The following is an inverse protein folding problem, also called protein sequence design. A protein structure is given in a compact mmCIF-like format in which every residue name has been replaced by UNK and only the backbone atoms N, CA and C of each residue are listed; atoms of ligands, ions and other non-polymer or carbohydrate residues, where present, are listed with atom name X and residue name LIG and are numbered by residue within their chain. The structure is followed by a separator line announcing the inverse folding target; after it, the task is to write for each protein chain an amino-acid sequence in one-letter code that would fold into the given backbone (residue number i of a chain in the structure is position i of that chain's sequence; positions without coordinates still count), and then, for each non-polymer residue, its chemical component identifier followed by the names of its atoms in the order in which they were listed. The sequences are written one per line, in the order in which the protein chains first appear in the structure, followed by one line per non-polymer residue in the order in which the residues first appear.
data_IF_825029408994
#
_entry.id   IF_825029408994
#
_cell.length_a   1.000
_cell.length_b   1.000
_cell.length_c   1.000
_cell.angle_alpha   90.00
_cell.angle_beta   90.00
_cell.angle_gamma   90.00
#
_symmetry.space_group_name_H-M   'P 1'
#
loop_
_entity.id
_entity.type
_entity.pdbx_description
1 polymer ?
#
# COMPACT_ATOMS: atom_id res chain seq x y z
N UNK A 1 -27.25 -0.83 -19.43
CA UNK A 1 -25.89 -1.02 -20.12
C UNK A 1 -25.09 0.01 -19.29
N UNK A 2 -25.35 1.44 -19.60
CA UNK A 2 -23.87 2.70 -19.14
C UNK A 2 -24.46 2.90 -17.82
N UNK A 3 -25.47 2.33 -17.36
CA UNK A 3 -25.59 2.62 -15.37
C UNK A 3 -25.19 1.46 -15.18
N UNK A 4 -25.00 0.65 -15.25
CA UNK A 4 -24.29 -1.25 -14.62
C UNK A 4 -23.34 -0.78 -14.50
N UNK A 5 -22.44 -0.26 -15.79
CA UNK A 5 -20.81 -0.13 -16.20
C UNK A 5 -20.79 0.92 -15.03
N UNK A 6 -21.22 1.97 -14.55
CA UNK A 6 -20.72 3.10 -14.03
C UNK A 6 -20.91 2.42 -12.45
N UNK A 7 -21.74 1.46 -11.98
CA UNK A 7 -22.18 1.49 -10.96
C UNK A 7 -21.10 0.31 -11.11
N UNK A 8 -20.51 -0.44 -11.85
CA UNK A 8 -19.53 -1.70 -11.51
C UNK A 8 -18.15 -0.82 -11.28
N UNK A 9 -17.72 0.14 -12.11
CA UNK A 9 -16.70 0.85 -12.06
C UNK A 9 -16.29 1.45 -10.73
N UNK A 10 -17.12 2.17 -9.88
CA UNK A 10 -17.36 2.85 -8.66
C UNK A 10 -17.50 2.18 -7.57
N UNK A 11 -18.24 0.85 -7.69
CA UNK A 11 -17.99 -0.33 -5.90
C UNK A 11 -16.56 -1.17 -6.55
N UNK A 12 -16.61 -0.88 -8.21
CA UNK A 12 -14.72 -1.89 -8.10
C UNK A 12 -13.53 -0.90 -7.78
N UNK A 13 -14.35 0.90 -7.10
CA UNK A 13 -12.75 1.30 -6.55
C UNK A 13 -12.27 0.60 -5.30
N UNK A 14 -13.36 -0.24 -4.74
CA UNK A 14 -12.70 -0.98 -3.24
C UNK A 14 -13.37 -2.43 -3.35
N UNK A 15 -14.22 -3.15 -4.58
CA UNK A 15 -14.26 -4.43 -4.93
C UNK A 15 -13.58 -5.16 -6.32
N UNK A 16 -12.67 -5.52 -5.90
CA UNK A 16 -11.69 -5.71 -7.59
C UNK A 16 -12.58 -7.10 -8.19
N UNK A 17 -13.12 -7.36 -7.41
CA UNK A 17 -14.34 -8.47 -8.35
C UNK A 17 -15.46 -7.87 -8.81
N UNK A 18 -15.79 -6.54 -8.64
CA UNK A 18 -16.63 -5.59 -9.34
C UNK A 18 -15.47 -5.09 -10.39
N UNK A 19 -13.92 -4.44 -10.05
CA UNK A 19 -13.71 -3.87 -11.02
C UNK A 19 -13.16 -4.89 -12.31
N UNK A 20 -13.20 -6.25 -11.85
CA UNK A 20 -13.25 -7.41 -12.73
C UNK A 20 -14.54 -7.50 -13.97
N UNK A 21 -15.46 -7.48 -13.21
CA UNK A 21 -16.88 -7.78 -13.64
C UNK A 21 -16.89 -6.45 -14.66
N UNK A 22 -16.63 -4.90 -14.28
CA UNK A 22 -16.68 -3.75 -15.30
C UNK A 22 -15.49 -3.87 -16.23
N UNK A 23 -14.55 -4.99 -16.16
CA UNK A 23 -13.61 -5.04 -17.28
C UNK A 23 -14.34 -5.74 -18.40
N UNK A 24 -14.54 -6.91 -18.04
CA UNK A 24 -15.13 -7.93 -18.16
C UNK A 24 -17.10 -7.43 -19.28
N UNK A 25 -17.57 -6.79 -18.60
CA UNK A 25 -19.12 -6.17 -19.04
C UNK A 25 -18.20 -4.93 -20.31
N UNK A 26 -17.25 -4.20 -19.85
CA UNK A 26 -17.12 -3.29 -21.13
C UNK A 26 -16.65 -3.97 -22.21
N UNK A 27 -15.89 -5.07 -21.95
CA UNK A 27 -14.90 -5.78 -22.93
C UNK A 27 -16.04 -6.35 -23.91
N UNK A 28 -17.12 -6.87 -23.33
CA UNK A 28 -18.17 -7.34 -24.67
C UNK A 28 -18.63 -6.88 -25.25
N UNK A 29 -19.23 -5.19 -24.32
CA UNK A 29 -19.68 -4.05 -24.90
C UNK A 29 -18.82 -3.41 -26.18
N UNK A 30 -17.45 -3.96 -26.41
CA UNK A 30 -16.77 -3.25 -27.55
C UNK A 30 -16.35 -4.14 -28.36
N UNK A 31 -17.03 -5.10 -28.21
CA UNK A 31 -16.38 -6.56 -29.44
C UNK A 31 -15.18 -7.50 -28.83
N UNK A 32 -14.28 -7.04 -27.43
CA UNK A 32 -13.56 -7.60 -27.31
C UNK A 32 -13.38 -8.92 -26.51
N UNK A 33 -11.85 -9.63 -26.81
CA UNK A 33 -12.13 -10.96 -26.10
C UNK A 33 -11.09 -10.70 -25.00
N UNK A 34 -10.68 -9.80 -24.32
CA UNK A 34 -9.65 -9.74 -23.24
C UNK A 34 -9.66 -8.23 -22.95
N UNK A 35 -9.33 -7.64 -21.79
CA UNK A 35 -9.34 -6.43 -21.44
C UNK A 35 -8.95 -6.42 -19.43
N UNK A 36 -7.40 -5.10 -19.66
CA UNK A 36 -6.50 -4.89 -18.64
C UNK A 36 -6.36 -4.31 -18.54
N UNK A 37 -6.64 -4.03 -16.89
CA UNK A 37 -5.78 -2.50 -16.41
C UNK A 37 -4.12 -2.93 -15.88
N UNK A 38 -3.62 -1.93 -17.06
CA UNK A 38 -2.67 -2.17 -16.92
C UNK A 38 -1.52 -0.68 -16.44
N UNK A 39 -0.18 -1.05 -15.33
CA UNK A 39 0.50 0.09 -15.11
C UNK A 39 1.98 -0.06 -15.51
N UNK A 40 2.13 0.91 -16.13
CA UNK A 40 3.55 0.61 -16.79
C UNK A 40 4.47 1.67 -16.31
N UNK A 41 5.85 1.74 -16.44
CA UNK A 41 6.85 2.38 -16.28
C UNK A 41 7.34 2.40 -17.23
N UNK A 42 7.32 3.81 -17.67
CA UNK A 42 7.88 4.49 -18.83
C UNK A 42 9.66 4.38 -19.36
N UNK A 43 10.08 4.12 -18.23
CA UNK A 43 11.17 4.38 -18.06
C UNK A 43 12.18 2.62 -18.52
N UNK A 44 11.59 2.00 -17.24
CA UNK A 44 11.86 0.61 -17.32
C UNK A 44 11.12 -0.66 -18.31
N UNK A 45 10.24 0.18 -19.39
CA UNK A 45 9.37 -0.86 -19.78
C UNK A 45 8.75 -2.27 -19.43
N UNK A 46 8.90 -1.89 -17.88
CA UNK A 46 7.98 -3.27 -17.10
C UNK A 46 6.81 -2.60 -17.20
N UNK A 47 5.82 -3.61 -17.58
CA UNK A 47 4.45 -3.67 -17.22
C UNK A 47 4.27 -4.23 -16.21
N UNK A 48 2.85 -3.82 -15.38
CA UNK A 48 2.23 -4.74 -14.44
C UNK A 48 0.75 -4.48 -14.44
N UNK A 49 0.07 -5.89 -14.91
CA UNK A 49 -1.68 -5.88 -14.86
C UNK A 49 -1.66 -5.91 -13.31
N UNK A 50 -2.58 -4.67 -13.13
CA UNK A 50 -3.65 -4.37 -11.87
C UNK A 50 -5.04 -5.12 -12.08
N UNK A 51 -5.41 -5.60 -12.99
CA UNK A 51 -6.78 -5.97 -13.39
C UNK A 51 -6.85 -6.87 -14.74
N UNK A 52 -6.87 -8.17 -14.88
CA UNK A 52 -7.16 -9.11 -16.29
C UNK A 52 -8.92 -9.56 -15.79
N UNK A 53 -9.03 -9.36 -17.01
CA UNK A 53 -10.23 -10.46 -17.83
C UNK A 53 -10.35 -10.84 -19.28
N UNK A 54 -11.36 -11.89 -19.15
CA UNK A 54 -11.64 -12.60 -20.24
C UNK A 54 -10.69 -13.33 -21.04
N UNK A 55 -10.44 -13.92 -22.21
CA UNK A 55 -9.80 -14.85 -22.28
C UNK A 55 -8.46 -14.56 -22.77
N UNK A 56 -7.34 -14.41 -21.43
CA UNK A 56 -6.00 -14.45 -21.67
C UNK A 56 -5.48 -15.27 -22.52
N UNK A 57 -4.39 -14.41 -23.10
CA UNK A 57 -3.29 -15.99 -23.82
C UNK A 57 -2.80 -16.53 -22.73
N UNK A 58 -2.07 -17.95 -23.21
CA UNK A 58 -1.51 -19.17 -22.39
C UNK A 58 -0.62 -18.19 -21.26
N UNK A 59 -0.55 -18.15 -19.99
CA UNK A 59 0.09 -17.46 -18.75
C UNK A 59 1.67 -17.61 -19.07
N UNK A 60 2.01 -18.29 -20.02
CA UNK A 60 3.19 -18.35 -20.05
C UNK A 60 3.97 -17.10 -21.25
N UNK A 61 2.91 -17.16 -22.08
CA UNK A 61 3.43 -15.83 -23.05
C UNK A 61 3.19 -14.47 -22.64
N UNK A 62 1.88 -14.56 -21.75
CA UNK A 62 2.13 -13.32 -21.04
C UNK A 62 3.10 -12.96 -20.03
N UNK A 63 3.68 -14.25 -19.32
CA UNK A 63 5.00 -13.81 -18.44
C UNK A 63 6.22 -13.41 -19.09
N UNK A 64 6.23 -14.25 -20.67
CA UNK A 64 7.13 -13.89 -20.91
C UNK A 64 6.95 -12.40 -21.59
N UNK A 65 6.02 -11.90 -22.39
CA UNK A 65 5.97 -10.76 -22.85
C UNK A 65 5.97 -9.36 -21.17
N UNK A 66 5.74 -10.24 -20.31
CA UNK A 66 5.65 -9.00 -18.97
C UNK A 66 7.78 -9.04 -18.56
N UNK A 67 8.26 -9.99 -18.88
CA UNK A 67 9.84 -10.08 -18.77
C UNK A 67 10.69 -9.64 -20.16
N UNK A 68 10.42 -9.50 -21.03
CA UNK A 68 10.88 -8.72 -22.30
C UNK A 68 10.18 -7.69 -22.41
N UNK A 69 11.63 -6.78 -22.02
CA UNK A 69 11.17 -5.72 -22.20
C UNK A 69 11.02 -5.08 -23.71
N UNK A 70 11.64 -5.70 -24.39
CA UNK A 70 11.71 -5.05 -25.95
C UNK A 70 10.38 -4.89 -26.64
N UNK A 71 9.90 -5.99 -26.31
CA UNK A 71 8.06 -5.66 -27.01
C UNK A 71 7.78 -3.91 -26.26
N UNK A 72 8.06 -3.76 -25.27
CA UNK A 72 7.30 -2.57 -24.87
C UNK A 72 8.18 -1.19 -25.37
N UNK A 73 9.32 -1.61 -26.04
CA UNK A 73 9.94 -0.47 -26.75
C UNK A 73 9.78 -0.84 -28.40
N UNK A 74 9.07 -1.63 -28.62
CA UNK A 74 8.52 -1.67 -30.27
C UNK A 74 6.79 -1.47 -30.59
N UNK A 75 5.99 -1.15 -29.17
CA UNK A 75 4.81 -1.04 -29.43
C UNK A 75 4.49 0.02 -30.07
N UNK A 76 3.93 0.04 -31.15
CA UNK A 76 3.75 1.45 -32.30
C UNK A 76 2.45 2.02 -31.87
N UNK A 77 1.45 1.65 -31.60
CA UNK A 77 0.18 2.04 -30.77
C UNK A 77 0.43 2.52 -29.49
N UNK A 78 1.20 2.31 -28.52
CA UNK A 78 1.72 3.63 -27.28
C UNK A 78 2.65 4.32 -27.77
N UNK A 79 3.26 4.13 -28.70
CA UNK A 79 4.80 4.93 -28.86
C UNK A 79 3.91 6.73 -29.52
N UNK A 80 3.21 5.99 -30.77
CA UNK A 80 2.43 7.05 -31.56
C UNK A 80 1.47 8.00 -30.77
N UNK A 81 0.75 7.16 -29.83
CA UNK A 81 -0.22 7.71 -28.94
C UNK A 81 0.71 8.31 -27.39
N UNK A 82 1.69 8.40 -27.40
CA UNK A 82 2.75 9.02 -26.31
C UNK A 82 2.54 10.53 -25.94
N UNK A 83 2.76 10.74 -26.94
CA UNK A 83 3.13 12.81 -26.80
C UNK A 83 1.72 13.29 -26.91
N UNK A 84 0.30 12.60 -26.91
CA UNK A 84 -0.81 13.39 -26.77
C UNK A 84 -1.88 12.81 -25.60
N UNK A 85 -1.13 11.73 -25.18
CA UNK A 85 -1.99 10.94 -23.88
C UNK A 85 -1.91 11.93 -22.41
N UNK A 86 -3.09 11.95 -22.76
CA UNK A 86 -3.35 12.33 -21.14
C UNK A 86 -4.33 11.85 -20.56
N UNK A 87 -4.68 11.57 -19.05
CA UNK A 87 -5.59 11.20 -18.18
C UNK A 87 -7.32 11.53 -18.94
N UNK A 88 -8.07 10.38 -19.34
CA UNK A 88 -8.94 10.77 -19.71
C UNK A 88 -8.98 10.25 -21.26
N UNK A 89 -7.91 10.39 -21.74
CA UNK A 89 -7.47 9.55 -23.21
C UNK A 89 -8.18 8.47 -23.76
N UNK A 90 -8.87 8.59 -24.62
CA UNK A 90 -9.19 7.00 -25.72
C UNK A 90 -8.41 7.11 -26.76
N UNK A 91 -7.62 5.78 -26.48
CA UNK A 91 -7.09 5.65 -27.97
C UNK A 91 -7.20 4.46 -28.73
N UNK A 92 -7.65 4.59 -29.98
CA UNK A 92 -8.60 3.41 -31.18
C UNK A 92 -6.94 3.11 -32.01
N UNK A 93 -6.63 1.90 -31.79
CA UNK A 93 -5.82 1.29 -32.28
C UNK A 93 -5.29 1.78 -33.95
N UNK A 94 -6.91 1.89 -34.75
CA UNK A 94 -7.04 2.23 -36.23
C UNK A 94 -6.77 3.61 -36.40
N UNK A 95 -6.82 4.22 -35.25
CA UNK A 95 -6.67 6.07 -35.88
C UNK A 95 -4.88 6.12 -35.39
N UNK A 96 -4.00 5.42 -34.97
CA UNK A 96 -2.37 5.35 -34.49
C UNK A 96 -1.92 4.83 -35.41
N UNK A 97 -2.43 3.86 -36.35
CA UNK A 97 -0.83 3.08 -37.37
C UNK A 97 -2.30 2.13 -37.75
N UNK A 98 -2.14 1.90 -39.39
CA UNK A 98 -2.69 0.68 -40.42
C UNK A 98 -2.25 -0.66 -39.71
N UNK A 99 -2.84 -1.32 -40.08
CA UNK A 99 -2.98 -2.64 -39.77
C UNK A 99 -1.74 -3.34 -40.50
N UNK A 100 -1.12 -2.76 -41.68
CA UNK A 100 0.19 -2.84 -42.44
C UNK A 100 1.11 -2.76 -41.89
N UNK A 101 1.40 -1.28 -41.92
CA UNK A 101 2.21 -1.02 -40.23
C UNK A 101 2.72 -1.65 -39.41
N UNK A 102 0.95 -2.31 -38.33
CA UNK A 102 1.39 -3.18 -37.52
C UNK A 102 2.32 -4.28 -37.26
N UNK A 103 1.65 -5.29 -38.83
CA UNK A 103 2.20 -6.42 -39.28
C UNK A 103 3.57 -6.15 -39.72
N UNK A 104 4.08 -5.04 -39.80
CA UNK A 104 5.95 -4.62 -40.21
C UNK A 104 6.50 -4.78 -38.73
N UNK A 105 5.77 -4.58 -37.39
CA UNK A 105 6.43 -4.53 -36.11
C UNK A 105 6.88 -5.72 -35.90
N UNK A 106 7.74 -5.82 -35.13
CA UNK A 106 8.26 -7.04 -34.48
C UNK A 106 7.24 -7.46 -32.82
N UNK A 107 6.49 -6.17 -32.53
CA UNK A 107 5.78 -6.55 -31.62
C UNK A 107 4.34 -7.37 -32.25
N UNK A 108 4.08 -7.40 -33.53
CA UNK A 108 3.17 -8.16 -33.76
C UNK A 108 3.71 -9.53 -33.94
N UNK A 109 4.66 -9.57 -34.89
CA UNK A 109 5.38 -11.16 -35.10
C UNK A 109 5.59 -11.58 -34.11
N UNK A 110 6.09 -11.14 -33.17
CA UNK A 110 6.85 -11.67 -32.23
C UNK A 110 5.69 -12.03 -30.93
N UNK A 111 4.57 -11.31 -30.81
CA UNK A 111 3.65 -11.55 -29.50
C UNK A 111 2.45 -11.33 -30.43
N UNK A 112 1.44 -10.56 -30.68
CA UNK A 112 0.51 -10.41 -31.07
C UNK A 112 -0.40 -10.71 -31.88
N UNK A 113 0.39 -11.51 -32.69
CA UNK A 113 -0.32 -12.63 -33.68
C UNK A 113 -0.08 -14.14 -32.94
N UNK A 114 0.92 -14.36 -31.76
CA UNK A 114 0.40 -15.38 -31.21
C UNK A 114 -0.71 -15.23 -30.54
N UNK A 115 -1.67 -13.99 -29.99
CA UNK A 115 -2.38 -14.02 -29.31
C UNK A 115 -3.77 -13.70 -29.61
N UNK A 116 -3.83 -13.54 -31.38
CA UNK A 116 -4.99 -13.10 -32.27
C UNK A 116 -5.39 -11.70 -31.97
N UNK A 117 -4.07 -11.04 -31.75
CA UNK A 117 -4.54 -9.79 -31.78
C UNK A 117 -4.10 -8.80 -32.42
N UNK A 118 -5.25 -8.07 -32.73
CA UNK A 118 -4.59 -6.40 -33.83
C UNK A 118 -5.55 -5.19 -33.65
N UNK A 119 -6.23 -5.55 -32.65
CA UNK A 119 -7.54 -4.10 -32.53
C UNK A 119 -7.36 -4.04 -31.39
N UNK A 120 -7.23 -2.94 -30.98
CA UNK A 120 -7.00 -2.49 -29.40
C UNK A 120 -7.75 -1.05 -29.38
N UNK A 121 -8.88 -1.26 -28.04
CA UNK A 121 -9.02 0.94 -27.67
C UNK A 121 -8.31 0.68 -25.84
N UNK A 122 -8.10 1.79 -25.83
CA UNK A 122 -7.31 2.04 -24.58
C UNK A 122 -7.83 3.60 -23.96
N UNK A 123 -7.92 3.53 -22.46
CA UNK A 123 -8.48 4.08 -22.18
C UNK A 123 -7.39 4.34 -20.74
N UNK A 124 -7.01 6.19 -21.00
CA UNK A 124 -5.77 6.09 -19.82
C UNK A 124 -6.45 6.82 -18.80
N UNK A 125 -5.93 6.60 -17.45
CA UNK A 125 -6.31 7.10 -16.36
C UNK A 125 -5.50 7.81 -15.26
N UNK A 126 -4.24 7.49 -15.81
CA UNK A 126 -3.51 8.69 -15.56
C UNK A 126 -2.19 8.44 -16.23
N UNK A 127 -1.01 9.78 -16.69
CA UNK A 127 -0.24 10.06 -17.63
C UNK A 127 0.55 10.88 -16.33
N UNK A 128 2.07 10.09 -15.76
CA UNK A 128 3.23 11.02 -15.24
C UNK A 128 3.87 10.65 -15.97
N UNK A 129 5.23 11.65 -15.76
CA UNK A 129 6.66 11.20 -16.37
C UNK A 129 7.13 10.02 -17.06
N UNK A 130 7.12 9.44 -15.66
CA UNK A 130 7.67 8.15 -15.67
C UNK A 130 6.61 6.82 -15.56
N UNK A 131 5.25 6.66 -15.69
CA UNK A 131 4.38 5.97 -15.29
C UNK A 131 2.75 6.43 -15.53
N UNK A 132 2.90 5.17 -16.51
CA UNK A 132 0.98 5.52 -17.43
C UNK A 132 -0.12 4.10 -16.77
N UNK A 133 -1.03 4.56 -16.16
CA UNK A 133 -2.13 3.70 -15.96
C UNK A 133 -3.18 3.83 -17.15
N UNK A 134 -3.43 2.32 -18.03
CA UNK A 134 -4.10 2.08 -19.09
C UNK A 134 -5.26 0.72 -18.25
N UNK A 135 -6.70 1.48 -18.71
CA UNK A 135 -7.58 0.26 -19.05
C UNK A 135 -7.55 -0.11 -20.93
N UNK A 136 -7.55 -1.68 -21.16
CA UNK A 136 -6.99 -1.88 -22.74
C UNK A 136 -7.38 -3.01 -22.75
N UNK A 137 -8.67 -2.92 -23.43
CA UNK A 137 -9.41 -3.90 -24.44
C UNK A 137 -8.11 -4.14 -25.55
N UNK A 138 -8.65 -5.71 -26.24
CA UNK A 138 -7.91 -5.90 -27.01
C UNK A 138 -9.02 -7.47 -28.10
N UNK A 139 -8.60 -7.03 -29.02
CA UNK A 139 -9.30 -7.75 -29.86
C UNK A 139 -8.86 -8.47 -31.22
N UNK A 140 -9.44 -9.63 -31.91
CA UNK A 140 -8.93 -10.13 -32.88
C UNK A 140 -9.15 -8.96 -34.58
N UNK A 141 -7.94 -9.61 -35.53
CA UNK A 141 -8.57 -8.98 -36.41
C UNK A 141 -9.71 -8.78 -37.44
N UNK A 142 -10.44 -10.36 -37.07
CA UNK A 142 -11.56 -10.53 -37.62
C UNK A 142 -12.90 -9.79 -37.04
N UNK A 143 -12.92 -9.46 -36.31
CA UNK A 143 -13.75 -8.09 -35.69
C UNK A 143 -13.94 -6.86 -36.14
N UNK A 144 -12.68 -6.70 -37.05
CA UNK A 144 -12.79 -5.46 -37.59
C UNK A 144 -13.11 -3.82 -36.65
N UNK A 145 -12.76 -2.80 -37.83
CA UNK A 145 -12.04 -1.89 -36.80
C UNK A 145 -13.42 -0.94 -35.82
N UNK A 146 -12.96 -0.42 -34.61
CA UNK A 146 -14.00 -0.30 -33.94
C UNK A 146 -15.12 0.93 -34.16
N UNK A 147 -16.47 0.91 -34.32
CA UNK A 147 -17.28 1.54 -34.49
C UNK A 147 -17.68 2.51 -33.79
N UNK A 148 -18.21 3.61 -33.84
CA UNK A 148 -18.94 5.24 -33.68
C UNK A 148 -19.36 4.65 -32.73
N UNK A 149 -20.25 3.84 -32.39
CA UNK A 149 -20.78 3.70 -30.78
C UNK A 149 -19.81 2.79 -29.63
N UNK A 150 -19.08 1.97 -30.19
CA UNK A 150 -18.29 1.57 -29.33
C UNK A 150 -16.83 2.79 -28.73
N UNK A 151 -16.50 3.78 -29.79
CA UNK A 151 -15.65 4.61 -29.31
C UNK A 151 -16.63 5.58 -28.63
N UNK A 152 -17.53 6.31 -28.77
CA UNK A 152 -18.56 7.18 -27.73
C UNK A 152 -18.95 6.53 -26.56
N UNK A 153 -18.89 4.84 -26.50
CA UNK A 153 -19.15 4.73 -24.68
C UNK A 153 -17.73 4.42 -24.00
N UNK A 154 -16.33 4.27 -24.83
CA UNK A 154 -15.40 3.97 -24.69
C UNK A 154 -14.97 5.62 -23.71
N UNK A 155 -15.47 6.70 -24.92
CA UNK A 155 -15.14 8.31 -24.55
C UNK A 155 -16.39 9.18 -23.60
N UNK A 156 -17.67 8.14 -23.10
CA UNK A 156 -18.28 8.22 -22.46
C UNK A 156 -18.09 7.96 -20.68
N UNK A 157 -16.85 6.68 -21.09
CA UNK A 157 -16.64 6.29 -19.65
C UNK A 157 -14.92 6.77 -19.29
N UNK A 158 -14.65 7.45 -20.08
CA UNK A 158 -13.38 8.04 -19.75
C UNK A 158 -12.73 8.64 -18.67
N UNK A 159 -13.75 9.46 -18.68
CA UNK A 159 -13.83 10.60 -17.36
C UNK A 159 -14.59 9.75 -15.96
N UNK A 160 -14.93 8.79 -16.13
CA UNK A 160 -15.61 7.81 -14.87
C UNK A 160 -14.45 6.89 -14.14
N UNK A 161 -13.37 6.65 -15.38
CA UNK A 161 -12.20 5.77 -14.71
C UNK A 161 -11.33 6.70 -14.71
N UNK A 162 -11.31 7.94 -14.65
CA UNK A 162 -9.87 8.62 -14.53
C UNK A 162 -10.50 8.56 -12.86
N UNK A 163 -11.99 9.51 -12.24
CA UNK A 163 -12.62 9.51 -11.23
C UNK A 163 -12.27 8.66 -10.43
N UNK A 164 -12.35 6.83 -10.98
CA UNK A 164 -12.68 6.05 -10.12
C UNK A 164 -11.12 5.58 -9.60
N UNK A 165 -10.11 5.76 -10.10
CA UNK A 165 -8.76 5.36 -10.76
C UNK A 165 -8.09 6.72 -9.45
N UNK A 166 -8.49 7.98 -9.77
CA UNK A 166 -8.24 8.65 -8.15
C UNK A 166 -8.82 8.15 -7.24
N UNK A 167 -10.04 7.95 -6.76
CA UNK A 167 -9.74 7.98 -5.85
C UNK A 167 -9.43 6.90 -5.12
N UNK A 168 -9.26 6.01 -5.56
CA UNK A 168 -8.49 4.75 -5.33
C UNK A 168 -6.96 5.49 -5.20
N UNK A 169 -6.27 5.47 -5.57
CA UNK A 169 -4.95 6.46 -5.41
C UNK A 169 -4.93 7.13 -4.47
N UNK A 170 -5.55 7.89 -3.89
CA UNK A 170 -6.13 8.53 -2.73
C UNK A 170 -6.69 7.52 -1.66
N UNK A 171 -7.41 6.64 -1.54
CA UNK A 171 -7.46 5.85 -0.71
C UNK A 171 -6.27 4.81 -0.10
N UNK A 172 -5.24 4.63 -1.32
CA UNK A 172 -4.26 3.92 -0.81
C UNK A 172 -2.92 4.74 -0.67
N UNK A 173 -3.17 6.20 -0.68
CA UNK A 173 -2.20 7.23 -0.20
C UNK A 173 -2.95 7.32 1.29
N UNK A 174 -4.34 7.73 1.75
CA UNK A 174 -4.49 7.80 3.16
C UNK A 174 -4.36 6.36 3.79
N UNK A 175 -4.47 5.21 3.22
CA UNK A 175 -3.68 3.85 3.83
C UNK A 175 -2.18 4.36 4.04
N UNK A 176 -1.17 4.51 3.05
CA UNK A 176 0.09 4.64 3.63
C UNK A 176 0.49 5.18 4.42
N UNK A 177 0.09 6.41 4.49
CA UNK A 177 0.10 7.54 5.52
C UNK A 177 -0.57 7.46 6.86
N UNK A 178 -1.49 6.47 6.89
CA UNK A 178 -2.56 6.12 7.96
C UNK A 178 -1.54 5.76 9.44
N UNK A 179 -1.26 6.89 10.06
CA UNK A 179 -1.40 6.61 11.96
C UNK A 179 0.41 6.63 11.90
N UNK A 180 0.68 6.05 13.31
CA UNK A 180 1.90 5.64 13.79
C UNK A 180 2.18 4.29 14.10
N UNK A 181 0.67 3.41 13.73
CA UNK A 181 0.54 2.28 14.18
C UNK A 181 0.75 1.41 12.88
N UNK A 182 1.80 0.27 13.43
CA UNK A 182 1.98 -0.45 12.23
C UNK A 182 1.24 -1.60 11.61
N UNK A 183 0.16 -1.34 10.37
CA UNK A 183 -0.24 -1.82 9.87
C UNK A 183 -0.26 -3.50 8.75
N UNK A 184 -0.44 -4.46 8.85
CA UNK A 184 -0.21 -4.99 7.78
C UNK A 184 -1.36 -6.11 7.50
N UNK A 185 -1.95 -5.70 6.24
CA UNK A 185 -3.18 -6.59 5.67
C UNK A 185 -2.44 -7.36 5.15
N UNK A 186 -3.14 -8.82 5.53
CA UNK A 186 -2.35 -10.17 5.10
C UNK A 186 -3.17 -11.51 4.63
N UNK A 187 -3.21 -12.16 3.59
CA UNK A 187 -3.71 -13.13 3.35
C UNK A 187 -4.16 -14.14 3.60
N UNK A 188 -5.06 -15.44 3.55
CA UNK A 188 -5.04 -16.66 4.48
C UNK A 188 -3.68 -17.73 4.54
N UNK A 189 -2.94 -16.83 4.06
CA UNK A 189 -1.13 -17.64 4.26
C UNK A 189 -0.42 -16.24 5.19
N UNK A 190 -0.69 -15.51 5.51
CA UNK A 190 0.17 -14.54 6.32
C UNK A 190 0.74 -13.63 5.80
N UNK A 191 0.42 -13.54 4.38
CA UNK A 191 1.32 -13.06 3.62
C UNK A 191 1.21 -11.87 3.17
N UNK A 192 2.09 -10.32 3.38
CA UNK A 192 1.44 -9.25 3.54
C UNK A 192 0.97 -9.42 1.76
N UNK A 193 -0.13 -8.27 1.93
CA UNK A 193 -1.01 -7.88 1.10
C UNK A 193 -0.51 -6.18 0.73
N UNK A 194 -0.73 -5.87 1.83
CA UNK A 194 -0.81 -4.13 2.08
C UNK A 194 0.65 -4.24 3.26
N UNK A 195 1.49 -2.89 3.47
CA UNK A 195 1.70 -2.49 3.88
C UNK A 195 1.96 -1.16 4.25
N UNK A 196 1.37 -0.38 5.59
CA UNK A 196 1.28 1.35 5.93
C UNK A 196 2.26 1.76 6.22
N UNK A 197 2.68 2.95 6.20
CA UNK A 197 4.36 3.33 6.74
C UNK A 197 5.10 2.89 7.65
N UNK A 198 3.74 2.46 9.23
CA UNK A 198 4.66 2.62 10.25
C UNK A 198 4.79 0.89 10.01
N UNK A 199 3.97 -0.23 8.89
CA UNK A 199 4.38 -1.51 9.02
C UNK A 199 5.99 -1.26 8.27
N UNK A 200 5.98 -0.77 7.16
CA UNK A 200 7.31 -0.55 6.87
C UNK A 200 8.39 -0.40 7.61
N UNK A 201 8.17 0.76 8.43
CA UNK A 201 9.30 1.26 9.35
C UNK A 201 9.51 -0.35 10.24
N UNK A 202 8.91 -1.16 10.83
CA UNK A 202 8.95 -2.43 11.83
C UNK A 202 9.84 -2.77 10.90
N UNK A 203 9.69 -3.46 9.60
CA UNK A 203 10.33 -4.19 8.55
C UNK A 203 11.55 -3.98 8.51
N UNK A 204 11.78 -3.08 8.71
CA UNK A 204 13.27 -2.06 8.28
C UNK A 204 13.92 -2.20 9.76
N UNK A 205 13.21 -1.82 10.56
CA UNK A 205 13.85 -2.01 12.27
C UNK A 205 13.95 -3.78 12.63
N UNK A 206 13.86 -4.87 11.59
CA UNK A 206 14.06 -6.07 11.70
C UNK A 206 13.24 -6.36 12.56
N UNK A 207 12.08 -6.45 13.12
CA UNK A 207 11.29 -7.50 14.18
C UNK A 207 10.43 -8.22 13.44
N UNK A 208 10.08 -7.99 12.27
CA UNK A 208 9.31 -8.73 11.04
C UNK A 208 10.06 -8.75 10.22
N UNK A 209 9.79 -10.22 9.45
CA UNK A 209 10.68 -10.13 7.93
C UNK A 209 9.59 -10.90 6.87
N UNK A 210 9.19 -10.47 6.20
CA UNK A 210 8.99 -11.27 4.71
C UNK A 210 9.81 -11.52 3.88
N UNK A 211 10.38 -13.47 4.19
CA UNK A 211 11.15 -14.28 2.77
C UNK A 211 10.45 -14.10 1.66
N UNK A 212 11.25 -13.65 0.40
CA UNK A 212 10.57 -14.04 -1.15
C UNK A 212 9.23 -14.33 -1.06
N UNK A 213 7.93 -14.42 -1.18
CA UNK A 213 7.22 -14.64 -1.53
C UNK A 213 6.60 -15.86 -0.36
N UNK A 214 6.76 -15.42 0.93
CA UNK A 214 6.99 -16.50 1.49
C UNK A 214 6.45 -15.84 2.80
N UNK A 215 5.12 -16.41 4.05
CA UNK A 215 4.68 -16.22 5.03
C UNK A 215 5.59 -14.93 6.03
N UNK A 216 4.84 -13.78 6.63
CA UNK A 216 5.49 -13.13 7.87
C UNK A 216 6.21 -13.82 8.79
N UNK A 217 7.37 -13.89 9.13
CA UNK A 217 7.81 -14.42 10.20
C UNK A 217 8.79 -13.51 11.42
N UNK A 218 8.87 -14.14 13.08
CA UNK A 218 9.63 -13.18 13.78
C UNK A 218 10.78 -13.31 12.80
N UNK A 219 11.64 -12.21 13.05
CA UNK A 219 13.37 -12.28 12.95
C UNK A 219 14.00 -13.00 14.26
N UNK A 220 13.53 -12.78 15.58
CA UNK A 220 14.15 -13.09 16.36
C UNK A 220 13.30 -14.35 17.50
N UNK A 221 14.35 -15.37 17.64
CA UNK A 221 14.10 -16.59 18.05
C UNK A 221 13.22 -16.40 19.30
N UNK A 222 13.22 -15.62 20.22
CA UNK A 222 11.92 -15.37 21.44
C UNK A 222 11.13 -15.35 20.85
N UNK A 223 10.62 -14.92 19.64
CA UNK A 223 9.39 -14.35 19.06
C UNK A 223 8.46 -15.88 18.70
N UNK A 224 9.40 -16.53 18.23
CA UNK A 224 8.53 -17.91 17.35
C UNK A 224 7.95 -18.42 17.80
N UNK A 225 8.00 -19.13 19.26
CA UNK A 225 6.64 -19.97 19.90
C UNK A 225 5.82 -19.26 19.87
N UNK A 226 5.30 -17.69 20.28
CA UNK A 226 4.42 -17.16 19.86
C UNK A 226 3.84 -16.86 18.99
N UNK A 227 4.87 -16.89 17.65
CA UNK A 227 4.09 -16.68 16.00
C UNK A 227 3.53 -17.97 16.19
N UNK A 228 4.19 -19.47 15.97
CA UNK A 228 4.14 -21.05 15.61
C UNK A 228 2.67 -20.68 16.71
N UNK A 229 2.36 -20.86 17.63
CA UNK A 229 1.35 -20.77 18.60
C UNK A 229 0.14 -20.18 18.07
N UNK A 230 -0.03 -18.95 17.45
CA UNK A 230 -0.67 -17.83 16.44
C UNK A 230 -1.21 -18.80 15.49
N UNK A 231 -0.07 -19.00 14.64
CA UNK A 231 -0.15 -19.69 13.32
C UNK A 231 -0.89 -20.99 13.47
N UNK A 232 -0.41 -21.97 14.48
CA UNK A 232 -1.40 -22.91 14.95
C UNK A 232 -2.60 -22.87 14.99
N UNK A 233 -3.01 -21.75 16.09
CA UNK A 233 -4.97 -21.45 16.55
C UNK A 233 -5.23 -21.37 15.24
N UNK A 234 -4.77 -20.10 14.33
CA UNK A 234 -5.65 -19.63 13.00
C UNK A 234 -6.08 -21.31 12.28
N UNK A 235 -4.76 -22.04 11.92
CA UNK A 235 -5.27 -22.80 11.16
C UNK A 235 -6.24 -24.09 11.60
N UNK A 236 -6.35 -24.72 12.84
CA UNK A 236 -7.56 -25.08 13.89
C UNK A 236 -8.97 -24.22 14.01
N UNK A 237 -8.99 -22.94 13.85
CA UNK A 237 -10.05 -22.38 14.09
C UNK A 237 -10.44 -21.91 12.23
N UNK A 238 -9.44 -21.84 11.76
CA UNK A 238 -10.05 -21.20 10.30
C UNK A 238 -10.08 -20.00 9.91
N UNK A 239 -9.43 -18.98 11.34
CA UNK A 239 -9.16 -17.35 11.18
C UNK A 239 -8.87 -17.28 12.69
N UNK A 240 -8.50 -15.74 12.85
CA UNK A 240 -8.17 -15.44 14.24
C UNK A 240 -9.64 -15.30 15.49
N UNK A 241 -9.15 -15.45 16.41
CA UNK A 241 -10.26 -15.18 17.81
C UNK A 241 -10.72 -13.67 17.45
N UNK A 242 -12.28 -14.24 17.87
CA UNK A 242 -13.46 -12.58 18.23
C UNK A 242 -12.77 -11.82 19.76
N UNK A 243 -12.05 -12.52 20.25
CA UNK A 243 -11.17 -12.03 21.58
C UNK A 243 -9.88 -11.03 21.47
N UNK A 244 -9.90 -10.13 21.48
CA UNK A 244 -8.46 -9.74 21.45
C UNK A 244 -7.32 -10.12 22.23
N UNK A 245 -7.73 -10.82 23.13
CA UNK A 245 -6.29 -10.85 24.06
C UNK A 245 -5.77 -12.47 23.38
N UNK A 246 -5.99 -13.07 23.16
CA UNK A 246 -6.34 -14.64 22.21
C UNK A 246 -4.80 -14.66 21.02
N UNK A 247 -4.97 -13.68 20.14
CA UNK A 247 -4.08 -13.31 19.45
C UNK A 247 -2.84 -12.74 19.47
N UNK A 248 -2.41 -12.29 20.44
CA UNK A 248 -1.41 -11.60 20.74
C UNK A 248 0.00 -12.36 21.03
N UNK A 249 0.71 -11.54 20.09
CA UNK A 249 2.02 -12.21 20.43
C UNK A 249 3.14 -11.59 20.09
N UNK A 250 4.16 -11.62 21.67
CA UNK A 250 4.96 -10.40 21.53
C UNK A 250 6.29 -10.58 20.88
N UNK A 251 6.76 -9.66 20.39
CA UNK A 251 7.75 -9.06 19.12
C UNK A 251 9.34 -8.87 20.02
N UNK A 252 10.05 -9.54 19.31
CA UNK A 252 11.30 -8.60 19.75
C UNK A 252 12.05 -8.37 18.45
N UNK A 253 13.15 -7.59 18.75
CA UNK A 253 14.15 -7.00 17.67
C UNK A 253 15.11 -7.74 17.64
N UNK A 254 16.16 -7.41 16.59
CA UNK A 254 17.81 -8.29 16.62
C UNK A 254 18.38 -8.87 17.10
N UNK A 255 18.15 -7.75 18.37
CA UNK A 255 19.19 -7.81 19.57
C UNK A 255 18.55 -8.90 20.98
N UNK A 256 16.96 -9.26 20.57
CA UNK A 256 16.20 -9.65 21.50
C UNK A 256 15.91 -9.19 22.45
N UNK A 257 15.17 -7.67 22.83
CA UNK A 257 14.66 -6.30 23.18
C UNK A 257 13.41 -6.41 22.86
N UNK A 258 12.60 -6.86 24.27
CA UNK A 258 10.64 -6.60 23.48
C UNK A 258 10.78 -5.27 22.87
N UNK A 259 10.42 -5.64 21.32
CA UNK A 259 10.12 -4.91 20.58
C UNK A 259 8.51 -3.79 20.64
N UNK A 260 7.74 -4.93 20.78
CA UNK A 260 6.19 -4.66 20.41
C UNK A 260 5.48 -6.26 21.14
N UNK A 261 4.08 -5.61 20.39
CA UNK A 261 2.63 -6.96 20.73
C UNK A 261 2.06 -6.80 19.33
N UNK A 262 2.34 -7.89 18.69
CA UNK A 262 1.04 -8.07 17.33
C UNK A 262 -0.30 -8.82 17.77
N UNK A 263 -1.17 -7.99 17.52
CA UNK A 263 -2.33 -8.58 17.08
C UNK A 263 -3.20 -8.79 15.77
N UNK A 264 -3.78 -10.02 15.52
CA UNK A 264 -3.98 -10.02 14.17
C UNK A 264 -5.78 -10.26 14.15
N UNK A 265 -6.40 -9.84 13.33
CA UNK A 265 -8.03 -9.34 13.17
C UNK A 265 -8.20 -9.95 11.70
N UNK A 266 -10.06 -10.79 11.62
CA UNK A 266 -10.40 -10.26 10.84
C UNK A 266 -10.89 -9.97 10.39
N UNK A 267 -10.36 -9.48 8.13
CA UNK A 267 -10.69 -8.45 7.93
C UNK A 267 -11.46 -8.62 7.03
N UNK A 268 -10.98 -9.44 6.06
CA UNK A 268 -12.15 -10.04 4.95
C UNK A 268 -12.18 -9.26 3.48
N UNK A 269 -11.42 -8.41 3.34
CA UNK A 269 -11.17 -7.21 2.10
C UNK A 269 -10.62 -7.74 0.81
N UNK A 270 -10.93 -7.79 -0.12
CA UNK A 270 -10.02 -7.67 -1.18
C UNK A 270 -9.55 -6.30 -1.45
N UNK A 271 -7.98 -6.56 -1.77
CA UNK A 271 -6.88 -5.11 -2.23
C UNK A 271 -6.71 -5.63 -3.35
N UNK A 272 -6.62 -4.31 -4.43
CA UNK A 272 -6.51 -4.39 -5.76
C UNK A 272 -4.79 -4.31 -6.11
N UNK A 273 -4.57 -5.59 -6.96
CA UNK A 273 -3.04 -5.46 -7.42
C UNK A 273 -2.54 -5.99 -6.62
N UNK A 274 -2.79 -6.85 -5.19
CA UNK A 274 -2.32 -7.60 -4.68
C UNK A 274 -2.35 -8.73 -3.86
N UNK A 275 -4.55 -8.65 -3.57
CA UNK A 275 -4.75 -9.99 -3.41
C UNK A 275 -5.78 -9.60 -2.58
N UNK A 276 -6.30 -11.06 -1.63
CA UNK A 276 -7.78 -11.07 -0.63
C UNK A 276 -6.84 -10.49 0.44
N UNK A 277 -7.01 -9.78 1.20
CA UNK A 277 -6.50 -9.49 2.60
C UNK A 277 -7.50 -10.22 3.42
N UNK A 278 -7.43 -11.18 4.20
CA UNK A 278 -8.11 -11.85 5.14
C UNK A 278 -7.86 -11.63 6.37
N UNK A 279 -6.52 -11.45 6.47
CA UNK A 279 -6.11 -10.24 8.40
C UNK A 279 -5.82 -8.97 7.83
N UNK A 280 -6.14 -8.37 9.24
CA UNK A 280 -5.36 -7.34 9.44
C UNK A 280 -4.49 -7.62 10.54
N UNK A 281 -2.97 -7.55 10.26
CA UNK A 281 -2.29 -7.18 12.22
C UNK A 281 -1.70 -5.57 12.06
N UNK A 282 -2.04 -5.57 13.40
CA UNK A 282 -1.53 -4.51 14.22
C UNK A 282 0.07 -4.60 14.91
N UNK A 283 0.45 -3.73 14.62
CA UNK A 283 1.69 -3.93 15.67
C UNK A 283 1.90 -2.70 16.57
N UNK A 284 1.95 -2.63 17.68
CA UNK A 284 2.06 -1.47 19.06
C UNK A 284 3.84 -1.21 19.25
N UNK A 285 4.18 -1.21 18.66
CA UNK A 285 6.05 -1.00 18.84
C UNK A 285 6.60 -0.43 19.74
N UNK A 286 7.21 -0.66 20.93
CA UNK A 286 7.62 0.00 21.83
C UNK A 286 9.29 0.19 21.99
N UNK A 287 9.82 0.82 20.19
CA UNK A 287 10.82 0.92 19.97
C UNK A 287 11.14 2.32 20.27
N UNK A 288 11.58 2.43 20.82
CA UNK A 288 11.33 4.27 21.18
C UNK A 288 12.35 4.84 20.03
N UNK A 289 10.54 5.93 19.70
CA UNK A 289 10.98 6.98 18.47
C UNK A 289 11.24 7.75 19.31
N UNK A 290 12.31 8.91 18.45
CA UNK A 290 13.38 9.79 18.88
C UNK A 290 12.54 11.26 19.50
N UNK A 291 13.00 11.26 20.62
CA UNK A 291 12.55 12.25 21.69
C UNK A 291 12.74 14.12 20.96
N UNK A 292 13.08 13.80 20.23
CA UNK A 292 13.08 15.49 19.39
C UNK A 292 11.94 16.43 19.21
N UNK A 293 10.60 15.57 19.25
CA UNK A 293 9.38 16.64 19.58
C UNK A 293 8.71 16.71 20.72
N UNK A 294 9.04 15.95 21.47
CA UNK A 294 8.45 15.62 23.21
C UNK A 294 9.19 16.62 23.96
N UNK A 295 9.79 17.15 23.44
CA UNK A 295 10.42 18.38 24.69
C UNK A 295 10.17 19.42 24.15
N UNK A 296 9.39 19.57 22.93
CA UNK A 296 8.95 21.02 22.52
C UNK A 296 7.89 21.01 22.30
N UNK A 297 7.04 19.87 22.16
CA UNK A 297 5.61 19.58 22.50
C UNK A 297 5.14 19.65 23.69
N UNK A 298 6.32 19.34 24.93
CA UNK A 298 5.73 19.00 26.61
C UNK A 298 5.72 20.86 26.66
N UNK A 299 6.30 21.52 26.00
CA UNK A 299 6.65 22.92 26.38
C UNK A 299 5.57 23.50 26.40
N UNK A 300 5.16 23.54 24.84
CA UNK A 300 4.19 24.35 24.15
C UNK A 300 2.49 23.82 25.27
N UNK A 301 2.62 22.64 24.98
CA UNK A 301 0.78 21.46 25.85
C UNK A 301 0.86 22.61 27.62
N UNK A 302 2.42 22.38 28.14
CA UNK A 302 1.94 22.08 29.82
C UNK A 302 3.05 23.68 30.51
N UNK A 303 3.48 24.14 28.97
CA UNK A 303 4.29 25.44 29.65
C UNK A 303 5.54 24.77 30.56
N UNK A 304 6.15 23.68 30.93
CA UNK A 304 7.66 23.76 30.62
C UNK A 304 8.49 24.10 30.45
N UNK A 305 9.36 24.55 31.38
CA UNK A 305 10.81 25.54 30.98
C UNK A 305 11.72 24.26 30.02
N UNK A 306 12.65 24.67 29.73
CA UNK A 306 13.72 23.81 28.78
C UNK A 306 14.15 22.69 29.73
N UNK A 307 14.41 23.18 30.91
CA UNK A 307 15.05 22.62 32.16
C UNK A 307 14.81 21.43 32.71
N UNK A 308 13.28 21.33 32.75
CA UNK A 308 11.69 20.70 33.33
C UNK A 308 11.23 19.78 32.05
N UNK A 309 11.43 20.07 30.94
CA UNK A 309 10.74 19.08 29.59
C UNK A 309 12.13 18.23 28.92
N UNK A 310 13.55 18.73 29.51
CA UNK A 310 14.74 18.13 29.29
C UNK A 310 14.57 16.88 30.52
N UNK A 311 14.07 17.40 31.72
CA UNK A 311 14.06 16.24 32.98
C UNK A 311 12.98 15.31 32.69
N UNK A 312 12.09 15.38 32.29
CA UNK A 312 10.91 14.49 31.71
C UNK A 312 11.53 13.53 30.68
N UNK A 313 12.28 14.41 29.67
CA UNK A 313 12.51 13.44 28.30
C UNK A 313 13.67 12.61 29.02
N UNK A 314 14.55 13.12 29.78
CA UNK A 314 15.43 11.98 30.75
C UNK A 314 14.39 10.70 31.46
N UNK A 315 13.81 11.46 32.27
CA UNK A 315 12.96 10.31 33.15
C UNK A 315 12.40 9.47 32.40
N UNK A 316 11.41 9.58 30.93
CA UNK A 316 11.02 8.61 30.04
C UNK A 316 12.18 7.55 30.01
N UNK A 317 13.22 8.08 29.56
CA UNK A 317 14.45 7.12 28.84
C UNK A 317 14.80 6.40 29.78
N UNK A 318 14.67 6.97 31.40
CA UNK A 318 16.20 6.16 32.05
C UNK A 318 14.94 6.01 32.83
N UNK A 319 13.32 5.95 33.01
CA UNK A 319 12.98 5.23 33.99
C UNK A 319 12.88 5.37 35.84
N UNK A 320 14.27 5.64 36.03
CA UNK A 320 14.64 6.73 37.14
C UNK A 320 15.05 7.42 37.56
N UNK A 321 14.77 8.65 38.51
CA UNK A 321 15.13 9.76 38.70
C UNK A 321 16.26 10.27 38.73
N UNK A 322 17.36 9.37 39.62
CA UNK A 322 18.68 9.48 39.55
C UNK A 322 19.69 9.46 38.61
N UNK A 323 18.68 8.50 37.56
CA UNK A 323 20.00 8.84 36.08
C UNK A 323 19.40 9.71 35.51
N UNK A 324 17.99 9.67 35.36
CA UNK A 324 17.29 11.26 34.41
C UNK A 324 18.47 12.46 35.63
N UNK A 325 18.59 12.47 36.27
CA UNK A 325 19.36 13.53 36.81
C UNK A 325 20.98 13.27 36.41
N UNK A 326 21.88 12.32 36.78
CA UNK A 326 22.83 11.94 36.16
C UNK A 326 22.80 12.47 34.61
N UNK A 327 21.62 12.75 33.76
CA UNK A 327 21.77 12.58 32.46
C UNK A 327 21.27 14.33 32.15
N UNK A 328 21.00 14.89 32.80
CA UNK A 328 20.78 16.44 32.97
C UNK A 328 21.86 17.09 33.41
N UNK A 329 22.69 16.57 34.06
CA UNK A 329 23.57 17.05 34.87
C UNK A 329 22.94 17.43 36.22
N UNK A 330 22.40 17.58 36.65
CA UNK A 330 22.57 18.09 38.06
C UNK A 330 21.74 16.78 39.27
N UNK A 331 22.17 17.68 40.29
CA UNK A 331 21.88 16.66 41.87
C UNK A 331 20.34 16.51 41.90
N UNK A 332 20.45 15.00 42.57
CA UNK A 332 18.83 14.27 42.99
C UNK A 332 17.91 15.59 43.82
N UNK A 333 18.32 15.98 44.40
CA UNK A 333 17.60 17.59 45.07
C UNK A 333 16.90 18.42 44.07
N UNK A 334 17.70 18.22 42.78
CA UNK A 334 17.38 19.54 42.13
C UNK A 334 16.17 19.36 40.98
N UNK A 335 16.17 17.67 40.79
CA UNK A 335 15.74 16.93 40.27
C UNK A 335 14.10 16.68 40.48
N UNK A 336 14.46 16.80 41.88
CA UNK A 336 12.62 16.37 43.02
C UNK A 336 12.11 17.78 42.61
N UNK A 337 12.92 18.75 43.29
CA UNK A 337 11.96 20.49 43.04
C UNK A 337 11.72 20.98 41.53
N UNK A 338 12.19 20.16 40.42
CA UNK A 338 11.98 20.25 39.04
C UNK A 338 10.83 19.26 38.56
N UNK A 339 10.87 18.22 39.22
CA UNK A 339 9.84 17.12 39.22
C UNK A 339 8.05 17.97 39.66
N UNK A 340 8.36 17.88 40.71
CA UNK A 340 7.33 18.84 41.72
C UNK A 340 6.69 19.74 41.12
N UNK A 341 7.38 20.81 39.89
CA UNK A 341 7.06 21.52 39.12
C UNK A 341 6.92 21.22 37.93
N UNK A 342 7.28 20.07 37.48
CA UNK A 342 6.54 19.16 36.67
C UNK A 342 4.95 18.94 36.84
N UNK A 343 4.83 18.30 38.04
CA UNK A 343 3.53 17.80 38.33
C UNK A 343 2.43 19.00 39.04
N UNK A 344 3.06 19.88 39.56
CA UNK A 344 2.22 20.96 39.21
C UNK A 344 1.60 21.58 38.14
N UNK A 345 2.14 21.77 36.84
CA UNK A 345 2.22 22.02 35.30
C UNK A 345 1.53 21.18 34.91
N UNK A 346 1.59 19.91 34.80
CA UNK A 346 1.03 18.73 34.18
C UNK A 346 -0.48 18.21 34.90
N UNK A 347 -0.69 18.59 36.38
CA UNK A 347 -1.72 18.66 37.00
C UNK A 347 -1.77 16.80 37.21
N UNK A 348 -0.43 16.70 37.03
CA UNK A 348 0.05 14.61 38.03
C UNK A 348 0.61 14.95 39.45
N UNK A 349 0.56 13.52 39.98
CA UNK A 349 0.73 13.54 40.91
C UNK A 349 1.90 12.24 41.54
N UNK A 350 2.36 11.50 40.52
CA UNK A 350 2.86 10.18 40.45
C UNK A 350 3.78 10.29 39.23
N UNK A 351 5.17 9.93 39.36
CA UNK A 351 6.06 10.01 38.12
C UNK A 351 5.73 9.01 37.66
N UNK A 352 4.87 7.61 37.71
CA UNK A 352 4.29 6.51 36.67
C UNK A 352 3.67 7.09 35.93
N UNK A 353 2.34 8.02 36.39
CA UNK A 353 1.42 8.42 36.04
C UNK A 353 2.08 9.54 34.70
N UNK A 354 2.71 10.29 34.84
CA UNK A 354 3.77 11.36 33.94
C UNK A 354 4.92 10.51 33.34
N UNK A 355 5.45 9.28 33.17
CA UNK A 355 5.85 8.63 32.49
C UNK A 355 4.67 7.73 31.48
N UNK A 356 3.60 7.22 32.20
CA UNK A 356 2.31 7.08 30.86
C UNK A 356 1.44 8.11 30.12
N UNK A 357 1.74 9.50 29.99
CA UNK A 357 1.27 10.34 29.75
C UNK A 357 2.02 10.47 28.74
N UNK A 358 3.73 10.42 28.86
CA UNK A 358 4.41 10.90 27.90
C UNK A 358 5.02 9.98 26.95
N UNK A 359 4.59 8.52 27.58
CA UNK A 359 4.54 7.46 26.15
C UNK A 359 3.27 7.63 25.93
N UNK A 360 2.60 8.50 25.72
CA UNK A 360 1.03 8.49 25.02
C UNK A 360 0.98 9.44 24.10
N UNK A 361 2.28 10.42 24.67
CA UNK A 361 2.35 12.15 23.89
C UNK A 361 3.24 11.28 22.75
N UNK A 362 4.11 10.81 23.14
CA UNK A 362 5.45 10.30 22.51
C UNK A 362 4.80 9.33 21.32
N UNK A 363 4.09 8.62 21.69
CA UNK A 363 3.70 8.07 20.61
C UNK A 363 2.35 8.28 19.68
N UNK A 364 1.97 9.56 19.76
CA UNK A 364 1.27 10.95 18.96
C UNK A 364 2.43 11.25 18.54
N UNK A 365 3.14 11.85 19.22
CA UNK A 365 3.98 12.45 17.93
C UNK A 365 5.06 12.01 16.94
N UNK A 366 5.30 10.97 17.10
CA UNK A 366 5.56 9.68 15.77
C UNK A 366 4.89 9.94 15.36
N UNK A 367 3.76 10.61 15.07
CA UNK A 367 2.89 10.76 13.60
C UNK A 367 2.73 11.71 12.53
N UNK A 368 3.52 13.09 13.12
CA UNK A 368 3.67 14.08 12.42
C UNK A 368 4.56 14.62 11.45
N UNK A 369 5.42 13.30 11.33
CA UNK A 369 6.89 13.57 10.80
C UNK A 369 6.70 12.94 9.06
N UNK A 370 6.23 13.84 8.27
CA UNK A 370 6.37 13.89 6.91
C UNK A 370 7.62 13.00 6.62
N UNK A 371 8.23 11.64 5.89
CA UNK A 371 9.32 11.05 5.35
C UNK A 371 9.73 11.90 4.46
N UNK A 372 10.81 11.86 4.20
CA UNK A 372 11.76 12.73 3.45
C UNK A 372 10.53 12.54 1.80
N UNK A 373 10.74 13.32 0.97
CA UNK A 373 10.15 13.14 -0.13
C UNK A 373 11.69 12.91 -0.63
N UNK A 374 11.85 11.60 -1.45
CA UNK A 374 12.69 11.04 -2.83
C UNK A 374 12.28 11.24 -3.62
#
# INVERSE_FOLDING_TARGET
MKAELMEELYAGVTDPERMQSFVERLGRAVGCHSGSVTLRDVHGGRHRALVAAGAMADPRTVERFNEDTLYSVDNLWFNRAAPTMRAGSVIVSDRVATLDEMRGTRYYLDFLRQIDTLRSVALCASRKPDQVTMLTFVGTERRGDFDAREVALCEALAPHFVNAFELRQALQDAWRQAGTLALLLLDENLRPVSVNAGGEEMLLARVLRVRRKAALEPVHPASRAGWNALVRRLALRGGPAQDPGEDIVALHDADGLLAGFASLRPYGKYIPGTGTARFVMTVNTLVRRSSAGLSATLRELFGLTPGEATLAVALHHQGELSAAAATCGIGVGSARTRLQSIFEKTRLHRQVDLVRMLDTLNGMLASERPLPLY
#
